data_IF_757294758253
#
_entry.id   IF_757294758253
#
_cell.length_a   1.000
_cell.length_b   1.000
_cell.length_c   1.000
_cell.angle_alpha   90.00
_cell.angle_beta   90.00
_cell.angle_gamma   90.00
#
_symmetry.space_group_name_H-M   'P 1'
#
loop_
_entity.id
_entity.type
_entity.pdbx_description
1 polymer ?
#
# COMPACT_ATOMS: atom_id res chain seq x y z
N UNK A 1 -6.23 1.54 -0.81
CA UNK A 1 -4.92 2.14 -0.31
C UNK A 1 -4.26 1.25 0.91
N UNK A 2 -3.11 1.33 0.22
CA UNK A 2 -1.77 0.75 1.30
C UNK A 2 -1.07 1.29 2.30
N UNK A 3 -0.66 1.49 3.47
CA UNK A 3 0.25 2.30 4.15
C UNK A 3 0.69 1.36 5.05
N UNK A 4 2.00 1.51 5.86
CA UNK A 4 2.71 1.27 6.85
C UNK A 4 2.36 1.36 8.14
N UNK A 5 1.38 2.45 8.00
CA UNK A 5 0.38 2.91 9.46
C UNK A 5 -0.87 4.22 8.92
N UNK A 6 -1.30 4.74 9.71
CA UNK A 6 -2.21 5.66 9.38
C UNK A 6 -1.74 6.75 8.87
N UNK A 7 -0.90 7.67 8.31
CA UNK A 7 -0.78 8.57 7.83
C UNK A 7 -0.89 9.29 6.54
N UNK A 8 -1.87 8.21 5.80
CA UNK A 8 -2.34 8.61 4.46
C UNK A 8 -4.08 8.88 4.34
N UNK A 9 -4.67 8.64 5.73
CA UNK A 9 -5.75 8.84 5.85
C UNK A 9 -6.47 10.16 5.54
N UNK A 10 -5.62 11.26 5.53
CA UNK A 10 -6.06 12.48 4.79
C UNK A 10 -6.15 12.22 3.67
N UNK A 11 -5.64 11.50 2.75
CA UNK A 11 -5.78 11.20 1.33
C UNK A 11 -7.30 10.70 0.63
N UNK A 12 -8.00 9.42 2.22
CA UNK A 12 -9.28 8.99 1.52
C UNK A 12 -10.07 9.92 1.21
N UNK A 13 -10.71 11.01 2.05
CA UNK A 13 -11.43 12.03 1.79
C UNK A 13 -11.74 12.88 0.48
N UNK A 14 -10.34 13.35 0.06
CA UNK A 14 -10.29 14.05 -0.75
C UNK A 14 -10.33 13.08 -2.19
N UNK A 15 -10.06 11.78 -2.55
CA UNK A 15 -10.56 10.62 -3.39
C UNK A 15 -11.82 10.48 -3.28
N UNK A 16 -12.66 10.35 -2.46
CA UNK A 16 -14.18 10.29 -2.71
C UNK A 16 -14.80 11.60 -2.90
N UNK A 17 -14.68 12.33 -2.34
CA UNK A 17 -15.08 13.69 -3.29
C UNK A 17 -14.32 13.80 -4.69
N UNK A 18 -13.32 13.06 -5.19
CA UNK A 18 -13.25 13.29 -6.85
C UNK A 18 -14.04 12.21 -7.03
N UNK A 19 -14.31 10.92 -7.10
CA UNK A 19 -15.03 9.90 -7.24
C UNK A 19 -15.87 9.08 -6.58
N UNK A 20 -16.98 8.85 -6.85
CA UNK A 20 -17.75 7.70 -5.88
C UNK A 20 -16.99 6.06 -5.85
N UNK A 21 -16.13 5.66 -5.01
CA UNK A 21 -15.76 4.60 -4.89
C UNK A 21 -15.66 4.07 -3.49
N UNK A 22 -16.04 2.72 -3.56
CA UNK A 22 -15.25 1.95 -1.91
C UNK A 22 -13.80 1.75 -2.10
N UNK A 23 -13.99 2.09 -0.87
CA UNK A 23 -12.29 2.27 -0.38
C UNK A 23 -11.95 1.15 0.50
N UNK A 24 -10.84 0.38 0.39
CA UNK A 24 -10.56 -0.84 1.66
C UNK A 24 -8.99 -0.22 2.23
N UNK A 25 -9.28 0.41 3.48
CA UNK A 25 -7.70 1.18 3.87
C UNK A 25 -6.88 -0.53 4.47
N UNK A 26 -5.20 -0.69 4.36
CA UNK A 26 -4.85 -1.55 4.89
C UNK A 26 -4.26 -1.06 5.52
N UNK A 27 -3.84 -0.61 6.72
CA UNK A 27 -2.41 -0.70 7.50
C UNK A 27 -1.32 -2.07 8.09
N UNK A 28 -0.31 -1.81 7.15
CA UNK A 28 0.71 -3.33 7.97
C UNK A 28 1.22 -3.05 9.01
N UNK A 29 0.26 -2.89 10.42
CA UNK A 29 0.74 -3.13 11.55
C UNK A 29 1.72 -3.66 11.89
N UNK A 30 1.80 -5.11 11.04
CA UNK A 30 3.16 -6.43 11.59
C UNK A 30 4.04 -5.94 10.87
N UNK A 31 4.35 -5.35 10.07
CA UNK A 31 5.73 -4.67 9.34
C UNK A 31 6.15 -3.65 10.20
N UNK A 32 5.40 -2.64 10.58
CA UNK A 32 5.80 -1.39 10.77
C UNK A 32 6.79 -1.33 12.18
N UNK A 33 7.55 -0.81 11.71
CA UNK A 33 8.16 0.52 11.37
C UNK A 33 8.95 -0.30 9.96
N UNK A 34 8.65 0.19 8.77
CA UNK A 34 9.63 0.47 7.74
C UNK A 34 10.58 0.90 7.76
N UNK A 35 10.92 2.00 8.24
CA UNK A 35 12.21 2.43 8.38
C UNK A 35 13.53 1.91 8.76
N UNK A 36 13.14 0.79 9.22
CA UNK A 36 14.35 -0.37 10.16
C UNK A 36 14.05 -1.50 9.31
N UNK A 37 13.51 -1.59 8.32
CA UNK A 37 13.75 -2.97 7.06
C UNK A 37 14.67 -2.19 6.00
N UNK A 38 15.16 -3.38 5.49
CA UNK A 38 16.33 -3.09 4.27
C UNK A 38 15.29 -3.23 3.17
N UNK A 39 15.74 -2.58 1.71
CA UNK A 39 15.26 -2.46 0.73
C UNK A 39 14.44 -4.27 0.21
N UNK A 40 15.31 -4.94 0.11
CA UNK A 40 14.87 -6.40 0.00
C UNK A 40 13.89 -6.95 0.55
N UNK A 41 13.89 -6.77 2.37
CA UNK A 41 13.16 -6.76 3.02
C UNK A 41 11.73 -6.55 2.57
N UNK A 42 11.65 -5.09 2.59
CA UNK A 42 10.26 -3.85 2.25
C UNK A 42 9.68 -4.73 0.91
N UNK A 43 10.81 -4.69 -0.24
CA UNK A 43 10.05 -5.57 -1.11
C UNK A 43 9.51 -6.44 -1.24
N UNK A 44 10.03 -7.45 -0.53
CA UNK A 44 9.32 -8.94 -0.33
C UNK A 44 7.73 -8.55 0.58
N UNK A 45 8.12 -7.77 1.47
CA UNK A 45 6.46 -7.55 2.13
C UNK A 45 5.54 -6.90 1.54
N UNK A 46 6.19 -5.88 1.10
CA UNK A 46 5.24 -5.39 -0.06
C UNK A 46 4.25 -6.05 -1.26
N UNK A 47 5.47 -6.78 -2.12
CA UNK A 47 5.13 -7.49 -2.86
C UNK A 47 4.14 -8.35 -2.45
N UNK A 48 4.28 -9.28 -1.37
CA UNK A 48 3.50 -10.63 -1.12
C UNK A 48 2.01 -9.57 -0.41
N UNK A 49 2.12 -8.53 -0.25
CA UNK A 49 1.27 -7.59 0.67
C UNK A 49 0.01 -7.37 -0.48
N UNK A 50 0.62 -6.65 -1.60
CA UNK A 50 -0.16 -6.05 -2.84
C UNK A 50 -0.58 -7.74 -3.64
N UNK A 51 0.26 -8.06 -3.06
CA UNK A 51 -0.62 -9.80 -4.48
C UNK A 51 -1.68 -10.19 -3.01
N UNK A 52 -1.59 -10.25 -2.04
CA UNK A 52 -3.02 -10.80 -0.95
C UNK A 52 -3.64 -9.76 -1.31
N UNK A 53 -3.67 -8.66 -1.37
CA UNK A 53 -4.53 -7.93 -1.58
C UNK A 53 -5.65 -7.88 -2.74
N UNK A 54 -4.48 -8.08 -3.96
CA UNK A 54 -5.45 -8.01 -5.10
C UNK A 54 -6.00 -9.22 -5.43
N UNK A 55 -5.79 -10.29 -4.80
CA UNK A 55 -6.38 -11.97 -4.72
C UNK A 55 -7.30 -11.83 -4.03
N UNK A 56 -7.62 -10.69 -2.87
CA UNK A 56 -8.81 -10.96 -1.73
C UNK A 56 -10.15 -10.01 -2.04
N UNK A 57 -9.50 -8.50 -2.81
CA UNK A 57 -10.75 -7.65 -3.25
C UNK A 57 -10.11 -7.19 -4.57
N UNK A 58 -9.73 -7.50 -5.34
CA UNK A 58 -9.79 -7.63 -7.10
C UNK A 58 -10.12 -5.92 -7.56
N UNK A 59 -9.20 -5.44 -7.02
CA UNK A 59 -9.26 -3.69 -7.01
C UNK A 59 -8.55 -3.03 -7.85
N UNK A 60 -9.80 -2.47 -8.40
CA UNK A 60 -9.42 -1.58 -9.60
C UNK A 60 -8.09 -0.39 -9.87
N UNK A 61 -7.95 -0.18 -8.47
CA UNK A 61 -7.28 1.06 -7.80
C UNK A 61 -6.31 0.38 -7.08
N UNK A 62 -4.83 0.27 -6.95
CA UNK A 62 -4.23 0.04 -5.82
C UNK A 62 -3.22 1.44 -5.23
N UNK A 63 -3.44 2.15 -4.63
CA UNK A 63 -2.68 2.99 -3.90
C UNK A 63 -2.04 2.73 -3.14
N UNK A 64 -0.32 3.09 -2.74
CA UNK A 64 0.59 3.38 -1.88
C UNK A 64 0.76 4.40 -1.46
N UNK A 65 0.59 4.78 -0.11
CA UNK A 65 0.53 6.22 0.66
C UNK A 65 1.69 6.14 1.40
N UNK A 66 2.49 5.21 1.86
CA UNK A 66 3.96 5.35 2.77
C UNK A 66 4.97 5.94 1.54
N UNK A 67 5.66 7.14 1.94
CA UNK A 67 6.80 7.24 1.48
C UNK A 67 8.30 6.37 1.34
N UNK A 68 7.68 5.70 2.29
CA UNK A 68 9.41 4.33 2.31
C UNK A 68 9.23 3.32 1.55
N UNK A 69 7.95 2.81 1.45
CA UNK A 69 7.67 2.21 0.14
C UNK A 69 8.24 2.58 -1.10
N UNK A 70 7.39 3.90 -1.45
CA UNK A 70 7.59 4.69 -2.87
C UNK A 70 8.97 4.82 -3.51
N UNK A 71 9.87 5.13 -2.39
CA UNK A 71 11.04 5.57 -2.28
C UNK A 71 11.83 3.83 -3.03
N UNK A 72 11.49 2.99 -1.64
CA UNK A 72 12.73 1.63 -1.64
C UNK A 72 12.77 1.19 -2.50
N UNK A 73 11.39 0.99 -3.52
CA UNK A 73 10.76 -0.32 -3.98
C UNK A 73 10.15 -0.68 -5.09
N UNK A 74 10.71 -0.81 -6.00
CA UNK A 74 10.82 -1.07 -7.63
C UNK A 74 9.45 -2.25 -7.84
N UNK A 75 8.14 -2.14 -7.70
CA UNK A 75 7.50 -3.39 -7.84
C UNK A 75 7.40 -4.07 -9.61
N UNK A 76 8.20 -4.83 -9.74
CA UNK A 76 8.60 -5.24 -10.79
C UNK A 76 7.12 -6.57 -10.99
N UNK A 77 5.76 -6.02 -11.55
CA UNK A 77 5.20 -7.12 -12.37
C UNK A 77 5.80 -8.22 -13.26
N UNK A 78 6.02 -9.39 -13.64
CA UNK A 78 6.00 -9.62 -13.93
C UNK A 78 4.43 -9.97 -14.92
N UNK A 79 4.47 -9.15 -15.74
CA UNK A 79 3.23 -9.75 -16.83
C UNK A 79 3.20 -10.93 -17.17
#
# INVERSE_FOLDING_TARGET
MFDSGFGSLSIIKPIQQAIKSDIVYFADQKNFPYGKKSKSQLTKIITKTVNMLEEKFEPDLTVIGSNTPSLLVEINKKI
#
